data_IF_179943741729
#
_entry.id   IF_179943741729
#
_cell.length_a   1.000
_cell.length_b   1.000
_cell.length_c   1.000
_cell.angle_alpha   90.00
_cell.angle_beta   90.00
_cell.angle_gamma   90.00
#
_symmetry.space_group_name_H-M   'P 1'
#
loop_
_entity.id
_entity.type
_entity.pdbx_description
1 polymer ?
#
# COMPACT_ATOMS: atom_id res chain seq x y z
N UNK A 1 -30.14 -17.67 11.17
CA UNK A 1 -29.42 -16.78 9.98
C UNK A 1 -27.79 -16.22 10.56
N UNK A 2 -27.92 -16.31 12.38
CA UNK A 2 -26.56 -15.36 12.61
C UNK A 2 -25.61 -16.39 13.53
N UNK A 3 -25.49 -17.37 12.62
CA UNK A 3 -24.27 -18.87 13.32
C UNK A 3 -22.81 -17.75 12.16
N UNK A 4 -22.16 -17.71 12.50
CA UNK A 4 -20.65 -17.65 11.80
C UNK A 4 -20.23 -15.87 11.09
N UNK A 5 -21.24 -14.78 11.63
CA UNK A 5 -21.26 -13.60 10.87
C UNK A 5 -19.77 -13.29 11.15
N UNK A 6 -19.07 -13.57 12.12
CA UNK A 6 -17.46 -12.91 12.64
C UNK A 6 -16.97 -14.03 11.58
N UNK A 7 -16.93 -15.02 11.58
CA UNK A 7 -16.10 -16.36 10.37
C UNK A 7 -16.27 -15.63 8.69
N UNK A 8 -17.32 -15.31 8.32
CA UNK A 8 -18.04 -14.94 7.22
C UNK A 8 -17.25 -13.03 7.01
N UNK A 9 -16.97 -12.41 7.65
CA UNK A 9 -16.31 -11.22 7.99
C UNK A 9 -15.18 -11.66 7.95
N UNK A 10 -14.47 -12.53 8.73
CA UNK A 10 -12.70 -12.57 8.05
C UNK A 10 -12.49 -13.05 7.11
N UNK A 11 -13.42 -14.18 6.37
CA UNK A 11 -12.57 -14.28 5.14
C UNK A 11 -12.91 -13.83 3.92
N UNK A 12 -14.42 -12.65 3.77
CA UNK A 12 -13.84 -11.51 3.77
C UNK A 12 -12.29 -10.52 3.33
N UNK A 13 -12.67 -10.23 4.85
CA UNK A 13 -11.12 -9.51 4.87
C UNK A 13 -9.78 -10.25 4.26
N UNK A 14 -9.55 -11.69 4.48
CA UNK A 14 -8.67 -12.40 4.06
C UNK A 14 -8.69 -12.31 2.78
N UNK A 15 -9.60 -12.49 1.59
CA UNK A 15 -10.05 -12.25 0.21
C UNK A 15 -9.25 -10.70 -0.11
N UNK A 16 -9.91 -9.97 0.58
CA UNK A 16 -9.98 -8.14 0.10
C UNK A 16 -8.09 -8.14 0.43
N UNK A 17 -7.83 -8.26 1.45
CA UNK A 17 -6.26 -7.84 1.58
C UNK A 17 -5.43 -9.34 0.30
N UNK A 18 -5.55 -10.30 0.69
CA UNK A 18 -4.97 -10.98 -0.47
C UNK A 18 -4.52 -11.02 -1.80
N UNK A 19 -5.96 -10.03 -2.72
CA UNK A 19 -5.83 -9.64 -3.85
C UNK A 19 -4.60 -8.44 -3.83
N UNK A 20 -4.12 -7.76 -3.00
CA UNK A 20 -3.48 -6.38 -2.98
C UNK A 20 -1.78 -7.14 -2.49
N UNK A 21 -1.93 -8.17 -1.52
CA UNK A 21 -0.76 -8.98 -1.22
C UNK A 21 -0.14 -9.79 -2.30
N UNK A 22 -1.23 -10.24 -3.52
CA UNK A 22 -0.59 -10.36 -4.81
C UNK A 22 0.44 -9.90 -5.38
N UNK A 23 0.50 -9.14 -5.25
CA UNK A 23 1.03 -7.94 -6.41
C UNK A 23 1.63 -6.85 -5.65
N UNK A 24 1.14 -6.24 -4.78
CA UNK A 24 1.49 -4.67 -4.31
C UNK A 24 3.31 -4.73 -3.94
N UNK A 25 4.03 -5.47 -3.52
CA UNK A 25 5.09 -5.70 -3.03
C UNK A 25 6.16 -6.47 -3.90
N UNK A 26 5.45 -7.24 -4.83
CA UNK A 26 6.22 -7.87 -5.58
C UNK A 26 6.24 -7.47 -7.40
N UNK A 27 5.18 -6.46 -7.96
CA UNK A 27 5.35 -6.13 -8.75
C UNK A 27 6.32 -5.13 -9.30
N UNK A 28 7.04 -4.80 -8.57
CA UNK A 28 8.10 -4.22 -9.19
C UNK A 28 9.88 -5.08 -9.55
N UNK A 29 9.62 -6.25 -9.28
CA UNK A 29 10.39 -7.09 -9.68
C UNK A 29 9.87 -7.45 -10.82
N UNK A 30 8.25 -7.79 -11.36
CA UNK A 30 7.91 -8.30 -12.61
C UNK A 30 8.36 -6.89 -13.49
N UNK A 31 7.85 -5.73 -13.36
CA UNK A 31 7.64 -4.82 -14.31
C UNK A 31 9.71 -4.97 -14.60
N UNK A 32 10.45 -4.75 -13.74
CA UNK A 32 11.82 -5.08 -14.24
C UNK A 32 12.42 -6.17 -15.31
N UNK A 33 11.59 -7.47 -15.02
CA UNK A 33 11.48 -8.30 -15.82
C UNK A 33 11.20 -7.81 -17.70
N UNK A 34 10.14 -7.25 -17.67
CA UNK A 34 9.72 -6.98 -18.88
C UNK A 34 10.08 -5.93 -19.56
N UNK A 35 11.16 -4.77 -18.60
CA UNK A 35 11.69 -3.88 -19.33
C UNK A 35 10.89 -2.64 -18.94
N UNK A 36 9.81 -2.74 -17.96
CA UNK A 36 9.32 -1.24 -17.31
C UNK A 36 9.97 -0.99 -15.99
N UNK A 37 10.97 -1.48 -15.68
CA UNK A 37 12.11 -0.98 -14.45
C UNK A 37 12.04 0.91 -14.43
N UNK A 38 12.35 1.23 -15.30
CA UNK A 38 12.60 3.19 -15.09
C UNK A 38 10.98 3.75 -15.31
N UNK A 39 10.09 2.91 -14.73
CA UNK A 39 8.42 3.16 -14.78
C UNK A 39 7.86 2.36 -13.27
N UNK A 40 8.15 2.08 -12.43
CA UNK A 40 8.17 1.53 -11.36
C UNK A 40 7.07 2.49 -10.77
N UNK A 41 7.59 3.57 -10.16
CA UNK A 41 7.37 5.02 -9.68
C UNK A 41 5.40 5.04 -10.43
N UNK A 42 5.58 5.63 -11.55
CA UNK A 42 4.54 5.82 -12.12
C UNK A 42 3.31 4.68 -12.20
N UNK A 43 3.85 3.23 -12.23
CA UNK A 43 2.63 2.42 -11.62
C UNK A 43 2.11 2.50 -10.17
N UNK A 44 2.69 2.86 -9.47
CA UNK A 44 2.41 2.76 -7.69
C UNK A 44 2.23 4.60 -7.77
N UNK A 45 2.64 5.47 -8.15
CA UNK A 45 1.89 6.87 -8.00
C UNK A 45 0.42 6.78 -8.85
N UNK A 46 0.25 5.89 -9.62
CA UNK A 46 -1.47 5.88 -10.31
C UNK A 46 -2.25 5.14 -9.43
N UNK A 47 -1.78 4.57 -7.81
CA UNK A 47 -2.50 4.28 -6.67
C UNK A 47 -3.07 5.15 -5.93
N UNK A 48 -2.02 6.26 -6.33
CA UNK A 48 -1.68 7.73 -4.95
C UNK A 48 -2.69 8.41 -5.67
N UNK A 49 -2.65 8.66 -7.31
CA UNK A 49 -3.98 9.49 -8.03
C UNK A 49 -5.25 9.50 -7.99
N UNK A 50 -5.44 7.79 -8.13
CA UNK A 50 -7.04 7.02 -8.21
C UNK A 50 -7.39 7.38 -6.95
N UNK A 51 -6.71 7.34 -5.76
CA UNK A 51 -6.88 7.28 -4.49
C UNK A 51 -7.71 9.11 -4.17
N UNK A 52 -7.60 9.56 -4.80
CA UNK A 52 -7.73 11.39 -4.43
C UNK A 52 -8.87 10.82 -4.56
N UNK A 53 -9.77 10.78 -5.50
CA UNK A 53 -11.20 10.46 -5.97
C UNK A 53 -12.09 9.69 -5.73
N UNK A 54 -11.34 8.13 -6.08
CA UNK A 54 -12.29 7.19 -6.52
C UNK A 54 -12.59 6.79 -5.33
N UNK A 55 -12.46 6.72 -4.37
CA UNK A 55 -13.07 5.98 -2.63
C UNK A 55 -13.94 6.78 -2.04
N UNK A 56 -13.91 8.51 -2.50
CA UNK A 56 -15.53 9.05 -2.55
C UNK A 56 -16.20 9.03 -3.63
N UNK A 57 -16.38 8.86 -4.88
CA UNK A 57 -17.18 8.60 -5.62
C UNK A 57 -17.63 7.24 -5.00
N UNK A 58 -17.18 6.29 -5.30
CA UNK A 58 -17.65 4.70 -5.30
C UNK A 58 -18.45 5.40 -3.65
N UNK A 59 -18.40 5.72 -2.69
CA UNK A 59 -18.92 5.75 -1.27
C UNK A 59 -20.19 6.54 -1.74
N UNK A 60 -20.28 7.50 -2.59
CA UNK A 60 -21.71 8.23 -3.04
C UNK A 60 -22.14 6.79 -3.76
N UNK A 61 -22.05 6.24 -4.66
CA UNK A 61 -22.77 5.45 -5.02
C UNK A 61 -22.86 4.09 -4.38
N UNK A 62 -22.18 4.14 -3.11
CA UNK A 62 -22.72 3.11 -2.08
C UNK A 62 -24.36 3.64 -0.72
N UNK A 63 -23.93 4.75 -0.62
CA UNK A 63 -24.59 5.17 -0.10
C UNK A 63 -25.89 6.06 -0.69
N UNK A 64 -26.02 6.35 -1.89
CA UNK A 64 -27.40 6.71 -2.63
C UNK A 64 -27.96 5.66 -3.34
N UNK A 65 -27.09 4.72 -4.25
CA UNK A 65 -27.77 3.42 -4.61
C UNK A 65 -27.42 2.06 -4.66
N UNK A 66 -26.35 1.56 -4.08
CA UNK A 66 -26.26 0.31 -4.37
C UNK A 66 -26.23 -0.64 -2.81
N UNK A 67 -25.68 0.39 -1.84
CA UNK A 67 -25.48 -0.30 -0.76
C UNK A 67 -24.05 -0.53 -0.64
N UNK A 68 -23.18 -0.43 0.16
CA UNK A 68 -21.71 -0.63 0.83
C UNK A 68 -21.10 -2.42 -0.27
N UNK A 69 -22.00 -3.09 0.39
CA UNK A 69 -21.69 -4.72 0.02
C UNK A 69 -21.99 -4.38 -1.88
N UNK A 70 -23.10 -4.57 -2.24
CA UNK A 70 -23.43 -4.66 -3.27
C UNK A 70 -21.90 -3.44 -4.40
N UNK A 71 -21.52 -2.45 -3.62
CA UNK A 71 -21.06 -1.88 -4.44
C UNK A 71 -19.10 -2.00 -4.58
N UNK A 72 -19.15 -2.40 -2.99
CA UNK A 72 -17.56 -3.89 -2.96
C UNK A 72 -17.34 -4.68 -4.35
N UNK A 73 -18.63 -5.68 -4.37
CA UNK A 73 -19.17 -6.36 -5.47
C UNK A 73 -18.26 -6.10 -7.08
N UNK A 74 -19.47 -5.05 -7.21
CA UNK A 74 -19.25 -4.15 -8.03
C UNK A 74 -17.97 -3.73 -8.27
N UNK A 75 -17.42 -2.71 -7.80
CA UNK A 75 -15.28 -2.61 -7.72
C UNK A 75 -14.58 -3.79 -8.02
N UNK A 76 -15.01 -4.38 -7.05
CA UNK A 76 -13.99 -5.97 -6.86
C UNK A 76 -14.48 -6.84 -8.55
N UNK A 77 -15.20 -6.76 -9.16
CA UNK A 77 -15.63 -7.70 -10.47
C UNK A 77 -14.48 -6.69 -11.42
N UNK A 78 -14.88 -5.36 -11.61
CA UNK A 78 -13.65 -4.44 -12.48
C UNK A 78 -12.59 -4.43 -11.74
N UNK A 79 -12.24 -4.20 -11.23
CA UNK A 79 -10.93 -4.43 -10.64
C UNK A 79 -10.13 -6.01 -10.90
N UNK A 80 -11.05 -6.94 -10.30
CA UNK A 80 -10.25 -8.71 -10.87
C UNK A 80 -10.18 -8.45 -12.00
N UNK A 81 -11.36 -8.28 -12.86
CA UNK A 81 -11.47 -8.49 -14.29
C UNK A 81 -10.61 -7.93 -15.30
N UNK A 82 -9.87 -6.61 -14.58
CA UNK A 82 -9.08 -5.75 -15.62
C UNK A 82 -7.55 -6.42 -15.05
N UNK A 83 -7.51 -6.54 -13.48
CA UNK A 83 -6.16 -7.31 -13.19
C UNK A 83 -5.89 -8.52 -13.61
N UNK A 84 -6.81 -9.62 -14.35
CA UNK A 84 -6.93 -10.86 -14.61
C UNK A 84 -6.30 -10.77 -16.11
N UNK A 85 -7.12 -9.75 -16.54
CA UNK A 85 -6.99 -9.24 -17.86
C UNK A 85 -5.38 -8.59 -18.70
N UNK A 86 -5.29 -7.85 -17.59
CA UNK A 86 -3.16 -7.85 -17.50
C UNK A 86 -2.48 -8.95 -17.45
N UNK A 87 -2.81 -9.65 -16.40
CA UNK A 87 -2.30 -10.94 -16.41
C UNK A 87 -2.04 -11.98 -17.31
N UNK A 88 -3.34 -11.85 -18.37
CA UNK A 88 -3.84 -12.78 -19.37
C UNK A 88 -3.10 -12.29 -20.40
N UNK A 89 -2.92 -11.22 -20.18
CA UNK A 89 -2.13 -10.27 -21.96
C UNK A 89 -0.55 -10.27 -21.67
N UNK A 90 -0.38 -10.22 -20.36
CA UNK A 90 1.28 -10.53 -19.85
C UNK A 90 1.95 -12.13 -20.52
N UNK A 91 0.88 -12.98 -19.88
CA UNK A 91 1.07 -14.14 -20.10
C UNK A 91 1.36 -14.54 -21.84
N UNK A 92 0.34 -13.63 -22.41
CA UNK A 92 0.32 -14.21 -23.80
C UNK A 92 1.51 -13.31 -24.66
N UNK A 93 2.01 -12.49 -24.00
CA UNK A 93 2.88 -11.83 -24.88
C UNK A 93 4.32 -12.68 -24.38
N UNK A 94 4.74 -12.79 -23.19
CA UNK A 94 5.29 -14.61 -22.96
C UNK A 94 5.86 -15.58 -23.72
N UNK A 95 4.39 -16.01 -23.86
CA UNK A 95 4.37 -16.80 -24.60
C UNK A 95 4.59 -16.72 -26.49
N UNK A 96 3.64 -15.66 -26.82
CA UNK A 96 4.74 -15.39 -28.09
C UNK A 96 5.97 -14.70 -28.39
N UNK A 97 6.53 -13.94 -26.96
CA UNK A 97 8.15 -14.02 -27.05
C UNK A 97 9.25 -15.09 -27.50
N UNK A 98 8.72 -16.06 -26.27
CA UNK A 98 8.77 -17.12 -26.43
C UNK A 98 9.30 -18.20 -28.05
N UNK A 99 7.89 -18.24 -28.76
CA UNK A 99 7.46 -18.30 -30.21
C UNK A 99 8.36 -17.56 -30.80
N UNK A 100 8.36 -16.41 -30.45
CA UNK A 100 9.43 -15.49 -31.85
C UNK A 100 10.85 -15.72 -31.56
N UNK A 101 11.38 -16.19 -30.77
CA UNK A 101 12.84 -16.10 -30.20
C UNK A 101 12.99 -14.61 -30.44
N UNK A 102 11.86 -13.80 -29.75
CA UNK A 102 12.18 -12.30 -28.83
C UNK A 102 12.48 -11.78 -27.62
N UNK A 103 12.68 -11.21 -27.14
CA UNK A 103 12.81 -10.85 -25.97
C UNK A 103 11.42 -10.20 -25.52
N UNK A 104 10.75 -10.63 -24.47
CA UNK A 104 9.53 -9.98 -23.94
C UNK A 104 9.48 -8.70 -23.69
N UNK A 105 10.35 -7.72 -23.37
CA UNK A 105 10.43 -6.82 -23.65
C UNK A 105 10.23 -5.80 -24.84
N UNK A 106 10.41 -6.67 -25.77
CA UNK A 106 10.15 -6.00 -27.59
C UNK A 106 9.07 -5.92 -28.02
N UNK A 107 7.99 -7.25 -27.19
CA UNK A 107 6.47 -7.34 -27.73
C UNK A 107 5.95 -6.17 -26.32
N UNK A 108 6.19 -5.79 -25.63
CA UNK A 108 5.76 -5.56 -24.26
C UNK A 108 4.70 -4.59 -24.28
N UNK A 109 3.51 -4.38 -24.32
CA UNK A 109 2.37 -2.92 -24.79
C UNK A 109 2.63 -2.02 -23.52
N UNK A 110 3.63 -1.07 -22.86
CA UNK A 110 3.51 -0.30 -22.05
C UNK A 110 1.58 0.06 -22.04
N UNK A 111 1.31 0.71 -22.65
CA UNK A 111 -0.11 1.96 -22.87
C UNK A 111 -1.30 0.73 -22.65
N UNK A 112 -1.41 -0.33 -22.60
CA UNK A 112 -2.36 -1.49 -22.92
C UNK A 112 -2.21 -2.05 -21.38
N UNK A 113 -0.95 -2.70 -21.11
CA UNK A 113 -0.30 -2.59 -19.53
C UNK A 113 -0.89 -1.81 -18.58
N UNK A 114 -0.84 -0.78 -18.82
CA UNK A 114 -0.80 0.45 -17.53
C UNK A 114 -2.17 0.69 -17.75
N UNK A 115 -3.29 0.71 -18.98
CA UNK A 115 -4.02 0.87 -18.98
C UNK A 115 -5.29 0.05 -18.13
N UNK A 116 -5.06 -0.83 -18.17
CA UNK A 116 -5.98 -2.51 -17.38
C UNK A 116 -5.23 -2.39 -16.08
N UNK A 117 -3.88 -2.10 -15.54
CA UNK A 117 -3.90 -1.91 -14.67
C UNK A 117 -4.21 -0.86 -13.42
N UNK A 118 -4.25 0.77 -14.90
CA UNK A 118 -4.71 1.72 -13.78
C UNK A 118 -6.49 1.57 -13.63
N UNK A 119 -7.47 1.02 -14.05
CA UNK A 119 -8.46 0.21 -14.48
C UNK A 119 -9.02 -0.18 -12.96
N UNK A 120 -7.85 -1.45 -13.06
CA UNK A 120 -7.92 -2.07 -11.71
C UNK A 120 -7.82 -1.42 -10.28
N UNK A 121 -6.43 -0.58 -10.57
CA UNK A 121 -6.37 -0.13 -8.89
C UNK A 121 -7.67 1.09 -8.92
N UNK A 122 -8.16 1.64 -9.48
CA UNK A 122 -8.91 2.26 -9.60
C UNK A 122 -10.42 2.50 -9.30
N UNK A 123 -10.66 1.17 -9.47
CA UNK A 123 -12.05 0.55 -8.99
C UNK A 123 -11.58 -0.47 -7.38
N UNK A 124 -10.05 -0.85 -7.17
CA UNK A 124 -9.76 -1.66 -6.34
C UNK A 124 -9.41 -0.40 -5.02
N UNK A 125 -9.21 0.75 -5.04
CA UNK A 125 -8.66 1.39 -3.66
C UNK A 125 -9.61 1.83 -3.40
N UNK A 126 -11.08 2.17 -3.59
CA UNK A 126 -12.44 1.99 -2.88
C UNK A 126 -13.01 0.94 -1.95
N UNK A 127 -12.34 -0.30 -2.26
CA UNK A 127 -12.85 -1.44 -1.73
C UNK A 127 -12.37 -1.42 -0.50
N UNK A 128 -11.12 -0.95 -0.27
CA UNK A 128 -10.63 -0.96 0.93
C UNK A 128 -11.63 0.03 2.14
N UNK A 129 -12.04 1.01 1.69
CA UNK A 129 -13.69 1.62 2.84
C UNK A 129 -14.27 0.94 2.75
N UNK A 130 -14.89 0.50 1.50
CA UNK A 130 -16.17 -0.27 1.48
C UNK A 130 -16.64 -1.71 1.97
N UNK A 131 -15.03 -2.14 1.95
CA UNK A 131 -14.82 -3.71 2.96
C UNK A 131 -15.52 -3.24 4.26
N UNK A 132 -15.02 -2.51 4.99
CA UNK A 132 -14.76 -1.93 6.21
C UNK A 132 -16.31 -1.71 6.77
N UNK A 133 -16.81 -0.86 5.26
CA UNK A 133 -18.32 -0.72 5.63
C UNK A 133 -19.30 -1.26 5.71
N UNK A 134 -18.98 -2.35 5.22
CA UNK A 134 -20.21 -3.50 4.89
C UNK A 134 -20.05 -4.14 5.97
N UNK A 135 -18.42 -4.50 6.45
CA UNK A 135 -18.20 -5.26 7.91
C UNK A 135 -18.97 -4.66 9.17
N UNK A 136 -19.23 -3.26 8.80
CA UNK A 136 -19.46 -2.61 10.11
C UNK A 136 -21.37 -2.69 10.41
N UNK A 137 -21.88 -2.40 8.97
CA UNK A 137 -23.13 -2.56 8.62
C UNK A 137 -23.94 -3.71 9.10
N UNK A 138 -23.09 -5.21 8.53
CA UNK A 138 -23.62 -6.53 9.06
C UNK A 138 -23.25 -6.37 10.65
N UNK A 139 -21.81 -6.34 10.90
CA UNK A 139 -21.38 -6.65 12.82
C UNK A 139 -22.89 -5.32 13.43
N UNK A 140 -23.30 -4.76 13.19
CA UNK A 140 -24.01 -3.43 13.51
C UNK A 140 -25.64 -3.89 13.95
N UNK A 141 -26.13 -4.61 12.81
CA UNK A 141 -27.92 -4.99 12.53
C UNK A 141 -27.74 -6.40 12.83
N UNK A 142 -26.59 -7.20 13.55
CA UNK A 142 -26.52 -8.66 14.02
C UNK A 142 -26.12 -8.10 15.56
N UNK A 143 -26.45 -7.46 16.31
CA UNK A 143 -25.86 -6.99 17.33
C UNK A 143 -24.91 -7.11 18.09
N UNK A 144 -23.54 -6.75 17.22
CA UNK A 144 -22.29 -6.69 17.56
C UNK A 144 -21.68 -5.23 17.88
N UNK A 145 -20.67 -5.12 18.53
CA UNK A 145 -20.02 -3.77 18.78
C UNK A 145 -19.09 -3.92 17.88
N UNK A 146 -18.95 -3.52 16.91
CA UNK A 146 -18.09 -2.63 16.00
C UNK A 146 -16.55 -1.96 16.37
N UNK A 147 -16.72 -1.17 17.80
CA UNK A 147 -15.46 -1.28 18.01
C UNK A 147 -14.75 -2.31 18.80
N UNK A 148 -15.65 -3.24 19.46
CA UNK A 148 -14.74 -4.36 20.10
C UNK A 148 -14.84 -5.49 19.00
N UNK A 149 -15.54 -5.66 17.93
CA UNK A 149 -15.57 -6.99 17.24
C UNK A 149 -14.93 -6.98 15.69
N UNK A 150 -14.50 -5.75 15.53
CA UNK A 150 -14.21 -5.55 13.94
C UNK A 150 -12.58 -5.47 14.38
N UNK A 151 -11.95 -5.19 14.99
CA UNK A 151 -10.74 -5.09 14.99
C UNK A 151 -9.03 -6.58 14.95
N UNK A 152 -10.26 -7.71 15.81
CA UNK A 152 -10.05 -9.01 15.36
C UNK A 152 -10.35 -9.57 14.14
N UNK A 153 -11.55 -8.97 13.43
CA UNK A 153 -11.85 -9.78 12.29
C UNK A 153 -10.69 -9.04 11.56
N UNK A 154 -10.01 -7.49 11.55
CA UNK A 154 -9.39 -7.32 10.99
C UNK A 154 -7.97 -7.35 10.08
N UNK A 155 -7.51 -7.82 11.72
CA UNK A 155 -5.87 -8.76 11.86
C UNK A 155 -6.19 -9.67 10.58
N UNK A 156 -6.80 -10.58 10.46
CA UNK A 156 -7.04 -11.29 9.23
C UNK A 156 -6.79 -11.26 7.98
N UNK A 157 -7.34 -9.39 7.54
CA UNK A 157 -6.88 -9.44 6.49
C UNK A 157 -5.16 -9.48 6.37
N UNK A 158 -3.84 -9.00 7.33
CA UNK A 158 -3.07 -8.69 7.28
C UNK A 158 -2.86 -9.98 7.49
N UNK A 159 -3.18 -11.17 7.69
CA UNK A 159 -2.50 -12.44 7.26
C UNK A 159 -3.13 -12.89 5.66
N UNK A 160 -4.05 -12.66 5.03
CA UNK A 160 -4.45 -12.68 3.71
C UNK A 160 -3.44 -12.00 2.88
N UNK A 161 -3.15 -10.69 3.15
CA UNK A 161 -2.29 -10.02 2.64
C UNK A 161 -0.66 -11.01 2.58
N UNK A 162 0.05 -11.31 3.55
CA UNK A 162 0.94 -11.87 3.92
C UNK A 162 1.33 -13.55 3.39
N UNK A 163 -0.08 -13.84 3.06
CA UNK A 163 -0.16 -15.27 2.54
C UNK A 163 -0.02 -15.13 1.02
N UNK A 164 -0.87 -14.07 0.63
CA UNK A 164 -0.60 -13.73 -0.98
C UNK A 164 1.02 -13.34 -1.17
N UNK A 165 1.77 -12.99 -0.65
CA UNK A 165 3.13 -12.59 -0.53
C UNK A 165 4.25 -13.78 -0.90
N UNK A 166 3.78 -14.64 0.28
CA UNK A 166 4.40 -15.85 0.18
C UNK A 166 4.13 -16.56 -0.63
N UNK A 167 2.95 -16.78 -1.08
CA UNK A 167 2.79 -17.61 -2.69
C UNK A 167 3.16 -16.64 -3.84
N UNK A 168 3.46 -15.32 -3.87
CA UNK A 168 4.01 -15.21 -4.58
C UNK A 168 5.55 -15.47 -4.69
N UNK A 169 6.19 -15.68 -3.25
CA UNK A 169 7.73 -15.69 -2.99
C UNK A 169 7.90 -16.99 -3.64
N UNK A 170 7.48 -18.32 -2.67
CA UNK A 170 7.81 -19.66 -2.60
C UNK A 170 7.36 -20.47 -3.95
N UNK A 171 5.91 -20.17 -4.51
CA UNK A 171 5.90 -20.59 -5.69
C UNK A 171 6.41 -20.32 -6.91
N UNK A 172 6.60 -21.07 -7.97
CA UNK A 172 7.89 -21.78 -9.02
C UNK A 172 6.79 -21.81 -10.05
N UNK A 173 7.37 -21.27 -11.37
CA UNK A 173 6.97 -22.06 -12.71
C UNK A 173 7.58 -23.42 -12.83
N UNK A 174 7.17 -24.01 -13.66
CA UNK A 174 7.80 -25.18 -14.30
C UNK A 174 9.23 -25.29 -14.76
N UNK A 175 9.94 -23.93 -14.86
CA UNK A 175 11.12 -23.10 -15.34
C UNK A 175 11.74 -22.99 -14.01
N UNK A 176 11.07 -23.20 -12.99
CA UNK A 176 12.32 -22.92 -11.46
C UNK A 176 12.15 -21.42 -11.31
N UNK A 177 11.44 -20.24 -12.14
CA UNK A 177 11.15 -18.77 -11.33
C UNK A 177 9.96 -18.70 -10.22
N UNK A 178 10.93 -17.73 -9.64
CA UNK A 178 9.17 -17.63 -8.56
C UNK A 178 8.28 -16.86 -9.17
N UNK A 179 7.44 -17.04 -8.76
CA UNK A 179 5.91 -16.27 -8.89
C UNK A 179 6.36 -14.59 -9.14
N UNK A 180 6.79 -13.79 -7.67
CA UNK A 180 7.07 -12.58 -8.00
C UNK A 180 7.97 -12.32 -8.53
N UNK A 181 8.11 -12.43 -9.58
CA UNK A 181 9.06 -12.12 -11.06
C UNK A 181 8.27 -12.13 -12.33
N UNK A 182 6.90 -13.01 -12.17
CA UNK A 182 6.25 -13.50 -13.22
C UNK A 182 5.07 -12.85 -13.22
N UNK A 183 4.34 -12.92 -14.74
CA UNK A 183 3.17 -12.26 -14.17
C UNK A 183 1.72 -13.14 -13.98
N UNK A 184 1.76 -14.46 -13.45
CA UNK A 184 1.19 -15.10 -12.27
C UNK A 184 0.63 -14.17 -10.90
N UNK A 185 0.82 -13.39 -10.60
CA UNK A 185 0.70 -12.28 -9.60
C UNK A 185 -0.58 -11.44 -9.97
N UNK A 186 -0.79 -10.64 -11.20
CA UNK A 186 -1.87 -10.72 -11.58
C UNK A 186 -2.63 -11.53 -12.02
N UNK A 187 -2.55 -12.54 -12.69
CA UNK A 187 -3.83 -13.83 -12.44
C UNK A 187 -4.22 -14.39 -11.17
N UNK A 188 -3.42 -14.32 -10.28
CA UNK A 188 -3.81 -14.92 -9.11
C UNK A 188 -4.93 -13.83 -8.10
N UNK A 189 -4.33 -12.43 -8.33
CA UNK A 189 -5.17 -11.05 -7.87
C UNK A 189 -6.60 -10.81 -8.36
N UNK A 190 -6.35 -11.12 -9.69
CA UNK A 190 -7.42 -10.89 -10.34
C UNK A 190 -8.72 -12.26 -10.07
N UNK A 191 -8.02 -13.24 -10.07
CA UNK A 191 -9.02 -14.47 -9.73
C UNK A 191 -9.52 -14.46 -8.37
N UNK A 192 -8.71 -14.18 -7.47
CA UNK A 192 -9.24 -13.88 -5.80
C UNK A 192 -9.97 -12.64 -6.08
N UNK A 193 -9.96 -11.27 -6.62
CA UNK A 193 -11.02 -10.57 -7.21
C UNK A 193 -12.20 -10.99 -7.40
N UNK A 194 -12.67 -12.27 -8.14
CA UNK A 194 -13.14 -12.25 -8.82
C UNK A 194 -14.19 -13.56 -7.67
N UNK A 195 -13.29 -13.77 -7.01
CA UNK A 195 -13.77 -14.93 -6.24
C UNK A 195 -14.32 -14.10 -4.96
N UNK A 196 -13.77 -12.81 -4.85
CA UNK A 196 -14.56 -12.36 -3.65
C UNK A 196 -16.01 -11.51 -3.97
N UNK A 197 -15.91 -11.48 -5.26
CA UNK A 197 -17.28 -10.71 -6.23
C UNK A 197 -18.76 -11.57 -5.64
N UNK A 198 -17.99 -13.62 -6.41
CA UNK A 198 -19.32 -14.49 -5.53
C UNK A 198 -19.22 -14.49 -4.17
N UNK A 199 -18.30 -14.39 -3.21
CA UNK A 199 -18.52 -14.38 -1.47
C UNK A 199 -19.07 -13.17 -0.99
N UNK A 200 -19.35 -12.07 -1.68
CA UNK A 200 -20.28 -10.52 -1.41
C UNK A 200 -21.58 -11.30 -1.45
N UNK A 201 -21.98 -12.00 -2.58
CA UNK A 201 -23.48 -12.57 -2.83
C UNK A 201 -23.82 -13.45 -1.44
N UNK A 202 -23.06 -13.79 -0.85
CA UNK A 202 -23.76 -14.78 -0.01
C UNK A 202 -23.26 -14.14 1.87
N UNK A 203 -22.80 -12.74 1.58
CA UNK A 203 -22.83 -12.42 3.25
C UNK A 203 -24.14 -11.74 3.18
N UNK A 204 -24.70 -11.00 4.36
CA UNK A 204 -25.71 -10.57 4.68
C UNK A 204 -26.15 -9.81 3.99
N UNK A 205 -27.27 -8.71 4.29
CA UNK A 205 -27.87 -7.99 3.20
C UNK A 205 -28.27 -6.93 4.31
N UNK A 206 -27.04 -5.78 3.87
CA UNK A 206 -27.38 -4.37 4.95
C UNK A 206 -28.82 -3.34 4.34
N UNK A 207 -29.23 -3.54 5.37
CA UNK A 207 -30.36 -2.40 5.14
C UNK A 207 -29.91 -1.06 5.01
N UNK A 208 -30.48 -0.46 4.04
CA UNK A 208 -29.63 0.95 3.58
C UNK A 208 -30.17 1.79 4.64
N UNK A 209 -29.17 2.31 5.23
CA UNK A 209 -29.00 3.82 5.73
C UNK A 209 -29.92 4.94 4.92
N UNK A 210 -30.45 5.65 6.05
CA UNK A 210 -31.37 6.76 5.88
C UNK A 210 -30.13 7.71 5.74
N UNK A 211 -29.04 7.78 5.41
CA UNK A 211 -28.16 8.71 5.37
C UNK A 211 -28.28 10.17 4.58
N UNK A 212 -28.20 10.93 4.87
CA UNK A 212 -28.06 12.27 4.49
C UNK A 212 -26.99 12.29 3.32
N UNK A 213 -26.44 12.02 2.26
CA UNK A 213 -25.42 11.96 1.34
C UNK A 213 -24.59 12.73 1.44
N UNK A 214 -23.31 12.62 1.60
CA UNK A 214 -22.13 13.52 1.64
C UNK A 214 -22.21 14.18 0.17
N UNK A 215 -21.63 15.45 0.19
CA UNK A 215 -21.81 16.28 -0.64
C UNK A 215 -20.56 15.91 -0.90
N UNK A 216 -19.85 15.40 -2.37
CA UNK A 216 -18.67 15.28 -3.56
C UNK A 216 -17.56 16.33 -2.83
N UNK A 217 -17.46 17.27 -2.47
CA UNK A 217 -16.38 18.30 -1.32
C UNK A 217 -16.12 17.60 -0.38
N UNK A 218 -17.50 17.16 0.51
CA UNK A 218 -17.00 17.34 2.03
C UNK A 218 -16.29 15.62 1.75
N UNK A 219 -16.48 14.53 0.72
CA UNK A 219 -16.15 13.31 0.30
C UNK A 219 -14.72 13.14 -0.02
N UNK A 220 -14.24 14.49 -0.38
CA UNK A 220 -12.79 14.37 -0.78
C UNK A 220 -12.27 15.44 -0.38
N UNK A 221 -12.83 15.95 0.83
CA UNK A 221 -12.15 16.85 2.19
C UNK A 221 -11.53 17.98 1.60
N UNK A 222 -12.58 17.97 0.37
CA UNK A 222 -12.02 20.23 0.06
C UNK A 222 -13.19 21.21 0.91
N UNK A 223 -13.88 21.02 1.57
CA UNK A 223 -14.54 21.67 2.45
C UNK A 223 -13.73 21.67 3.86
N UNK A 224 -12.73 21.03 3.69
CA UNK A 224 -11.31 21.24 5.76
C UNK A 224 -10.42 22.16 4.94
N UNK A 225 -10.38 22.58 3.29
CA UNK A 225 -9.72 23.39 2.98
C UNK A 225 -9.38 24.47 4.01
N UNK A 226 -10.17 24.67 4.58
CA UNK A 226 -10.63 25.87 5.53
C UNK A 226 -9.51 26.10 6.92
N UNK A 227 -8.83 25.17 7.41
CA UNK A 227 -8.60 24.23 8.42
C UNK A 227 -6.90 25.04 7.91
N UNK A 228 -6.66 24.71 6.71
CA UNK A 228 -4.78 25.90 6.66
C UNK A 228 -5.13 27.02 6.51
N UNK A 229 -6.20 27.87 7.25
CA UNK A 229 -6.06 29.33 8.06
C UNK A 229 -5.74 28.91 9.86
N UNK A 230 -5.68 27.61 10.01
CA UNK A 230 -5.16 27.33 11.27
C UNK A 230 -3.73 27.20 11.21
N UNK A 231 -2.76 27.61 12.08
CA UNK A 231 -1.04 27.61 11.40
C UNK A 231 -0.73 26.24 11.63
N UNK A 232 -1.24 25.93 12.92
CA UNK A 232 -0.64 24.35 13.50
C UNK A 232 -1.63 23.38 12.54
N UNK A 233 -2.75 23.64 12.05
CA UNK A 233 -3.03 22.56 11.04
C UNK A 233 -2.74 22.28 9.47
N UNK A 234 -2.31 23.54 9.27
CA UNK A 234 -1.60 24.08 8.02
C UNK A 234 -0.61 23.43 8.11
N UNK A 235 0.69 23.29 8.96
CA UNK A 235 2.00 22.90 9.07
C UNK A 235 1.97 21.17 9.08
N UNK A 236 0.77 21.07 9.88
CA UNK A 236 0.59 19.13 10.28
C UNK A 236 0.13 18.84 8.77
N UNK A 237 -0.98 19.02 7.82
CA UNK A 237 -1.04 18.91 6.77
C UNK A 237 -0.15 18.64 5.40
N UNK A 238 0.30 19.53 5.83
CA UNK A 238 1.91 19.59 4.86
C UNK A 238 2.73 18.82 5.20
N UNK A 239 3.13 18.82 6.38
CA UNK A 239 4.53 17.83 6.92
C UNK A 239 3.47 16.19 6.60
N UNK A 240 2.28 15.91 7.03
CA UNK A 240 1.75 14.80 6.40
C UNK A 240 1.94 14.67 4.85
N UNK A 241 1.85 15.44 4.13
CA UNK A 241 2.17 15.20 2.71
C UNK A 241 3.43 14.83 2.35
N UNK A 242 3.91 15.69 3.26
CA UNK A 242 5.78 15.25 3.08
C UNK A 242 6.22 13.98 3.72
N UNK A 243 5.59 13.90 4.70
CA UNK A 243 5.52 12.00 5.15
C UNK A 243 4.93 11.51 3.79
N UNK A 244 4.15 11.51 3.43
CA UNK A 244 3.58 10.77 2.33
C UNK A 244 4.12 10.18 1.33
N UNK A 245 5.22 11.19 1.09
CA UNK A 245 6.53 10.92 -0.31
C UNK A 245 7.17 9.69 0.39
N UNK A 246 7.23 9.21 1.81
CA UNK A 246 8.15 8.28 1.91
C UNK A 246 7.46 7.10 1.83
N UNK A 247 6.15 6.94 2.25
CA UNK A 247 5.15 5.92 2.20
C UNK A 247 5.08 4.48 1.24
N UNK A 248 5.18 5.17 0.19
CA UNK A 248 5.04 4.12 -1.35
C UNK A 248 6.48 4.08 -2.02
N UNK A 249 7.85 4.65 -1.68
CA UNK A 249 9.01 4.04 -1.75
C UNK A 249 9.30 2.73 -1.75
N UNK A 250 8.93 1.94 -0.36
CA UNK A 250 9.23 0.87 -0.32
C UNK A 250 8.41 -0.74 -1.09
N UNK A 251 7.06 0.21 -1.23
CA UNK A 251 6.70 -1.04 -1.85
C UNK A 251 7.01 -1.27 -3.31
N UNK A 252 7.32 -0.47 -3.84
CA UNK A 252 7.89 -0.32 -5.20
C UNK A 252 8.82 -0.59 -6.02
N UNK A 253 9.74 -0.38 -4.65
CA UNK A 253 11.45 -0.21 -4.46
C UNK A 253 12.29 -0.64 -3.65
N UNK A 254 11.53 -1.76 -2.59
CA UNK A 254 12.35 -2.86 -1.82
C UNK A 254 12.95 -3.83 -2.32
N UNK A 255 11.39 -4.21 -3.26
CA UNK A 255 11.73 -6.62 -3.76
C UNK A 255 12.72 -5.93 -5.15
N UNK A 256 12.95 -4.95 -5.61
CA UNK A 256 13.81 -4.81 -6.90
C UNK A 256 15.02 -4.85 -6.00
N UNK A 257 14.92 -3.65 -5.29
CA UNK A 257 16.66 -3.80 -4.61
C UNK A 257 17.43 -4.61 -3.64
N UNK A 258 16.17 -5.58 -3.30
CA UNK A 258 16.82 -7.05 -2.39
C UNK A 258 16.78 -7.88 -3.38
N UNK A 259 15.97 -8.16 -4.20
CA UNK A 259 16.41 -9.20 -5.77
C UNK A 259 17.65 -8.80 -6.30
N UNK A 260 18.22 -7.74 -6.66
CA UNK A 260 18.78 -7.15 -7.06
C UNK A 260 20.38 -7.43 -7.02
N UNK A 261 20.70 -8.29 -5.23
CA UNK A 261 21.51 -9.02 -5.10
C UNK A 261 21.73 -10.50 -5.75
N UNK A 262 21.24 -11.19 -6.45
CA UNK A 262 20.88 -11.95 -7.27
C UNK A 262 21.55 -11.78 -8.52
N UNK A 263 21.91 -11.02 -8.95
CA UNK A 263 22.81 -9.93 -10.10
C UNK A 263 24.10 -10.28 -9.52
N UNK A 264 24.70 -10.08 -8.64
CA UNK A 264 25.70 -9.87 -8.37
C UNK A 264 26.45 -11.29 -7.72
N UNK A 265 27.14 -12.16 -8.22
CA UNK A 265 28.34 -13.33 -7.79
C UNK A 265 28.60 -13.79 -6.48
N UNK A 266 28.75 -12.71 -5.62
CA UNK A 266 29.09 -12.69 -4.44
C UNK A 266 27.36 -13.32 -2.89
N UNK A 267 26.33 -13.17 -4.04
CA UNK A 267 25.09 -12.82 -2.78
C UNK A 267 23.97 -13.77 -3.79
N UNK A 268 24.54 -13.99 -4.90
CA UNK A 268 23.51 -14.57 -5.72
C UNK A 268 22.81 -16.31 -5.39
N UNK A 269 23.61 -16.92 -4.49
CA UNK A 269 23.12 -18.06 -3.96
C UNK A 269 22.19 -17.95 -2.39
N UNK A 270 23.13 -16.29 -1.89
CA UNK A 270 22.21 -15.63 -0.89
C UNK A 270 20.16 -16.20 -0.79
N UNK A 271 20.30 -16.97 0.80
CA UNK A 271 18.73 -17.17 0.85
C UNK A 271 17.74 -15.49 0.73
N UNK A 272 18.60 -14.33 1.14
CA UNK A 272 17.42 -13.13 1.16
C UNK A 272 17.43 -12.62 -0.37
N UNK A 273 18.26 -12.79 -1.26
CA UNK A 273 18.15 -12.24 -2.36
C UNK A 273 17.47 -13.42 -3.29
N UNK A 274 17.16 -14.58 -2.69
CA UNK A 274 16.24 -15.29 -3.77
C UNK A 274 14.58 -15.27 -3.15
N UNK A 275 14.20 -14.27 -1.90
CA UNK A 275 13.41 -14.29 -1.00
C UNK A 275 13.07 -13.39 -0.61
N UNK A 276 13.47 -12.33 -1.81
CA UNK A 276 13.03 -10.72 -1.42
C UNK A 276 11.63 -10.39 -0.76
N UNK A 277 10.29 -10.98 -1.45
CA UNK A 277 9.18 -10.69 -0.89
C UNK A 277 8.86 -11.02 0.23
N UNK A 278 9.88 -12.25 0.82
CA UNK A 278 9.35 -12.92 1.81
C UNK A 278 10.33 -12.65 3.06
N UNK A 279 11.58 -11.57 2.90
CA UNK A 279 11.85 -10.65 3.67
C UNK A 279 10.84 -9.35 3.76
N UNK A 280 10.31 -8.88 2.68
CA UNK A 280 9.89 -7.85 3.01
C UNK A 280 8.67 -7.86 3.47
N UNK A 281 7.83 -9.15 3.64
CA UNK A 281 6.90 -9.71 4.12
C UNK A 281 7.30 -9.21 5.86
N UNK A 282 8.26 -9.25 6.51
CA UNK A 282 8.48 -8.98 7.93
C UNK A 282 7.51 -7.88 7.98
N UNK A 283 7.81 -6.68 7.33
CA UNK A 283 7.53 -5.51 7.65
C UNK A 283 5.74 -5.35 7.67
N UNK A 284 4.92 -6.80 7.34
CA UNK A 284 3.32 -6.69 7.30
C UNK A 284 3.24 -7.16 8.95
N UNK A 285 3.65 -7.85 9.27
CA UNK A 285 3.95 -8.39 10.99
C UNK A 285 4.50 -7.83 11.63
N UNK A 286 5.34 -6.47 10.99
CA UNK A 286 6.04 -5.59 12.18
C UNK A 286 4.64 -4.27 12.36
N UNK A 287 3.96 -4.08 11.23
CA UNK A 287 2.95 -3.29 11.07
C UNK A 287 1.57 -3.43 12.27
N UNK A 288 1.44 -4.42 12.01
CA UNK A 288 0.58 -5.60 12.95
C UNK A 288 0.51 -5.10 14.74
N UNK A 289 1.99 -5.77 14.94
CA UNK A 289 2.64 -5.89 15.85
C UNK A 289 2.84 -4.30 16.84
N UNK A 290 3.34 -3.22 15.88
CA UNK A 290 3.64 -1.66 16.21
C UNK A 290 2.00 -0.81 16.52
N UNK A 291 0.60 -1.77 15.86
CA UNK A 291 -0.05 -0.83 16.14
C UNK A 291 -0.54 -1.18 17.70
N UNK A 292 0.09 -2.15 18.40
CA UNK A 292 -0.85 -2.48 19.82
C UNK A 292 0.40 -1.95 20.25
N UNK A 293 1.71 -1.11 20.20
CA UNK A 293 2.47 -0.26 20.72
C UNK A 293 1.78 1.57 20.94
N UNK A 294 0.88 1.43 19.96
CA UNK A 294 0.67 3.25 19.93
C UNK A 294 0.39 3.76 21.13
N UNK A 295 -0.82 2.87 21.71
CA UNK A 295 -1.47 3.50 22.71
C UNK A 295 -0.93 3.83 24.14
N UNK A 296 0.39 2.60 24.07
CA UNK A 296 1.65 3.33 25.36
C UNK A 296 2.74 4.34 24.83
N UNK A 297 2.82 4.41 23.65
CA UNK A 297 3.61 5.49 22.80
C UNK A 297 2.65 6.71 22.86
N UNK A 298 1.89 7.07 22.79
CA UNK A 298 1.11 8.49 22.99
C UNK A 298 0.71 8.72 24.42
N UNK A 299 0.26 7.76 25.19
CA UNK A 299 0.40 7.78 27.06
C UNK A 299 1.84 8.58 27.22
N UNK A 300 2.73 7.72 26.80
CA UNK A 300 3.84 8.22 27.69
C UNK A 300 4.86 9.50 26.68
N UNK A 301 4.84 9.69 25.50
CA UNK A 301 5.53 10.47 24.62
C UNK A 301 4.63 11.64 24.55
N UNK A 302 3.43 11.29 24.68
CA UNK A 302 2.12 12.50 23.54
C UNK A 302 2.48 12.46 22.34
N UNK A 303 1.42 13.27 21.22
CA UNK A 303 1.03 12.62 19.76
C UNK A 303 2.28 13.67 19.01
N UNK A 304 2.84 15.06 19.39
CA UNK A 304 4.15 15.17 18.85
C UNK A 304 5.47 14.04 19.29
N UNK A 305 6.04 13.91 19.84
CA UNK A 305 6.90 13.03 19.92
C UNK A 305 6.65 11.77 19.37
N UNK A 306 5.29 10.90 19.19
CA UNK A 306 5.09 9.86 18.40
C UNK A 306 5.04 9.86 17.03
N UNK A 307 4.60 11.14 16.76
CA UNK A 307 4.29 11.75 15.36
C UNK A 307 5.91 11.58 14.84
N UNK A 308 6.90 12.80 15.63
CA UNK A 308 8.75 11.81 15.72
C UNK A 308 9.16 11.22 15.73
N UNK A 309 9.13 10.31 16.30
CA UNK A 309 9.35 8.79 16.35
C UNK A 309 9.22 8.39 15.03
N UNK A 310 8.20 8.36 14.44
CA UNK A 310 7.86 7.62 13.18
C UNK A 310 8.51 8.23 11.99
N UNK A 311 8.65 9.59 11.77
CA UNK A 311 9.79 10.45 10.82
C UNK A 311 11.20 9.75 11.30
N UNK A 312 11.70 10.00 12.78
CA UNK A 312 12.91 9.32 12.08
C UNK A 312 13.00 7.82 12.42
N UNK A 313 11.70 7.03 12.31
CA UNK A 313 11.69 5.34 12.18
C UNK A 313 11.73 5.25 10.24
N UNK A 314 11.42 5.92 10.02
CA UNK A 314 11.52 6.07 8.13
C UNK A 314 13.11 6.59 8.28
N UNK A 315 13.77 7.12 8.66
CA UNK A 315 15.11 7.61 8.36
C UNK A 315 16.31 6.26 8.39
N UNK A 316 15.80 5.65 9.59
CA UNK A 316 17.00 4.31 10.25
C UNK A 316 16.26 3.25 9.35
N UNK A 317 15.35 3.10 8.89
CA UNK A 317 14.45 2.36 7.78
C UNK A 317 15.43 2.45 6.28
N UNK A 318 15.30 3.77 5.79
CA UNK A 318 15.89 3.78 4.44
C UNK A 318 17.54 4.09 5.06
N UNK A 319 18.20 3.84 5.99
CA UNK A 319 19.57 4.17 6.47
C UNK A 319 20.10 2.52 6.27
N UNK A 320 19.13 1.95 6.88
CA UNK A 320 19.41 0.39 7.04
C UNK A 320 19.39 -0.50 5.79
N UNK A 321 18.59 -0.16 5.16
CA UNK A 321 18.22 -0.39 3.36
C UNK A 321 19.56 -0.54 2.94
N UNK A 322 20.57 1.43 3.06
CA UNK A 322 21.21 1.52 2.52
C UNK A 322 22.51 1.16 2.59
N UNK A 323 22.75 0.33 3.97
CA UNK A 323 23.91 -0.09 4.58
C UNK A 323 23.66 -1.96 4.57
N UNK A 324 23.03 -2.40 4.31
CA UNK A 324 22.62 -3.94 4.03
C UNK A 324 22.48 -4.58 2.81
N UNK A 325 23.22 -5.50 2.98
CA UNK A 325 22.82 -6.40 1.59
C UNK A 325 22.21 -7.83 2.19
N UNK A 326 22.42 -8.85 1.29
CA UNK A 326 22.23 -10.02 1.60
C UNK A 326 22.14 -11.15 2.30
N UNK A 327 24.03 -11.03 2.31
CA UNK A 327 25.14 -11.62 3.24
C UNK A 327 24.97 -11.87 4.58
N UNK A 328 26.00 -10.83 5.12
CA UNK A 328 26.41 -11.01 6.54
C UNK A 328 25.64 -9.46 6.92
N UNK A 329 24.87 -8.56 5.86
CA UNK A 329 24.27 -7.65 6.09
C UNK A 329 22.90 -7.87 6.29
N UNK A 330 22.58 -8.84 6.05
CA UNK A 330 21.06 -9.40 5.97
C UNK A 330 19.89 -8.73 6.81
N UNK A 331 20.82 -8.76 8.69
CA UNK A 331 20.51 -8.18 9.73
C UNK A 331 19.84 -6.70 9.40
N UNK A 332 19.98 -6.02 8.92
CA UNK A 332 19.79 -4.60 8.62
C UNK A 332 18.96 -4.65 7.81
N UNK A 333 18.76 -4.97 6.42
CA UNK A 333 17.41 -5.72 6.07
C UNK A 333 16.32 -5.93 6.64
N UNK A 334 16.26 -6.92 7.90
CA UNK A 334 14.94 -7.69 8.49
C UNK A 334 15.00 -6.65 9.60
N UNK A 335 15.88 -5.84 10.05
CA UNK A 335 15.67 -5.05 11.06
C UNK A 335 15.01 -3.41 10.83
N UNK A 336 15.35 -3.02 8.78
CA UNK A 336 14.67 -2.40 8.57
C UNK A 336 13.29 -2.78 7.80
N UNK A 337 13.15 -3.73 7.63
CA UNK A 337 11.64 -4.58 7.49
C UNK A 337 10.68 -4.53 9.10
N UNK A 338 11.47 -4.54 10.23
CA UNK A 338 10.88 -4.25 11.37
C UNK A 338 10.36 -3.02 12.32
N UNK A 339 11.52 -1.72 11.59
CA UNK A 339 11.02 -0.48 11.99
C UNK A 339 9.61 -0.04 11.43
N UNK A 340 9.49 -0.70 10.00
CA UNK A 340 8.14 -0.27 9.34
C UNK A 340 7.19 0.44 10.44
N UNK A 341 6.96 -1.17 11.20
CA UNK A 341 5.25 -1.10 11.94
C UNK A 341 5.64 0.40 12.97
N UNK A 342 6.98 0.86 13.00
CA UNK A 342 7.09 2.11 13.88
C UNK A 342 6.68 3.13 13.01
N UNK A 343 7.69 2.75 12.08
CA UNK A 343 7.63 4.42 10.66
C UNK A 343 6.32 4.37 10.20
N UNK A 344 5.21 3.84 9.90
CA UNK A 344 4.17 3.76 9.41
C UNK A 344 2.89 3.91 10.12
N UNK A 345 2.76 3.10 11.39
CA UNK A 345 1.52 2.92 12.07
C UNK A 345 1.34 4.61 13.17
N UNK A 346 2.60 4.45 13.30
CA UNK A 346 2.78 5.70 14.67
C UNK A 346 2.08 6.86 14.06
N UNK A 347 2.70 7.08 12.56
CA UNK A 347 2.24 8.30 12.39
C UNK A 347 0.77 8.62 11.83
N UNK A 348 0.35 7.60 10.80
CA UNK A 348 -1.28 7.26 10.28
C UNK A 348 -2.05 7.44 11.20
N UNK A 349 -2.11 6.20 12.64
CA UNK A 349 -3.00 6.54 13.57
C UNK A 349 -2.54 8.27 14.38
N UNK A 350 -1.65 7.93 14.82
CA UNK A 350 -1.53 9.51 15.79
C UNK A 350 -2.13 10.75 14.96
N UNK A 351 -1.56 10.89 13.74
CA UNK A 351 -2.14 11.86 12.75
C UNK A 351 -3.61 11.92 12.71
N UNK A 352 -4.61 10.85 12.59
CA UNK A 352 -5.42 10.74 12.65
C UNK A 352 -6.46 10.99 14.32
N UNK A 353 -5.75 10.69 14.92
CA UNK A 353 -6.01 11.37 16.10
C UNK A 353 -6.37 12.99 16.81
N UNK A 354 -4.92 12.61 15.99
CA UNK A 354 -4.84 14.70 15.92
C UNK A 354 -5.64 15.58 15.17
N UNK A 355 -6.18 14.77 13.77
CA UNK A 355 -7.04 15.32 13.10
C UNK A 355 -8.79 15.28 14.19
N UNK A 356 -9.06 14.03 14.87
CA UNK A 356 -10.36 13.86 15.70
C UNK A 356 -9.78 15.10 16.82
N UNK A 357 -9.03 15.23 17.26
CA UNK A 357 -8.79 16.05 18.73
C UNK A 357 -9.14 17.52 18.39
N UNK A 358 -8.48 18.02 17.04
CA UNK A 358 -8.44 19.11 16.70
C UNK A 358 -10.10 20.02 15.70
N UNK A 359 -10.25 18.94 15.33
CA UNK A 359 -11.89 19.41 14.34
C UNK A 359 -13.04 18.57 15.20
N UNK A 360 -14.45 19.27 15.04
CA UNK A 360 -15.50 18.72 15.52
C UNK A 360 -16.20 19.05 14.49
N UNK A 361 -17.79 18.43 14.72
CA UNK A 361 -19.19 17.91 13.50
C UNK A 361 -18.64 17.75 12.17
N UNK A 362 -19.24 18.17 11.45
CA UNK A 362 -19.29 18.06 10.04
C UNK A 362 -17.90 18.35 9.26
N UNK A 363 -17.17 19.19 10.32
CA UNK A 363 -15.36 19.12 9.27
C UNK A 363 -14.90 18.09 9.74
N UNK A 364 -14.62 17.76 10.89
CA UNK A 364 -14.44 16.17 11.28
C UNK A 364 -13.81 15.05 10.09
N UNK A 365 -15.07 14.63 9.60
CA UNK A 365 -14.64 13.94 8.53
C UNK A 365 -13.91 14.23 7.18
N UNK A 366 -14.49 15.42 6.77
CA UNK A 366 -13.51 16.17 5.78
C UNK A 366 -12.12 16.78 5.58
N UNK A 367 -11.84 16.61 6.93
CA UNK A 367 -10.46 16.88 7.81
C UNK A 367 -9.86 15.62 7.84
N UNK A 368 -10.70 14.22 7.79
CA UNK A 368 -9.94 13.42 7.86
C UNK A 368 -9.63 12.93 6.48
N UNK A 369 -10.69 13.22 5.76
CA UNK A 369 -10.50 12.77 3.84
C UNK A 369 -9.24 14.15 3.53
N UNK A 370 -8.99 15.52 4.01
CA UNK A 370 -8.16 15.63 3.63
C UNK A 370 -6.59 15.27 3.92
N UNK A 371 -6.61 14.80 5.63
CA UNK A 371 -5.35 14.10 5.80
C UNK A 371 -5.17 13.16 4.78
N UNK A 372 -5.97 11.98 4.45
CA UNK A 372 -5.92 11.26 3.42
C UNK A 372 -5.19 11.34 2.22
N UNK A 373 -5.99 12.66 2.16
CA UNK A 373 -5.62 13.24 0.47
C UNK A 373 -4.42 13.70 0.26
N UNK A 374 -3.45 14.02 1.77
CA UNK A 374 -2.38 14.69 1.47
C UNK A 374 -1.59 13.36 1.77
N UNK A 375 -1.56 12.77 2.27
CA UNK A 375 -0.59 11.54 2.81
C UNK A 375 -0.53 10.36 1.62
N UNK A 376 -1.98 9.70 1.08
CA UNK A 376 -1.59 8.97 0.42
C UNK A 376 -1.85 9.17 -0.83
N UNK A 377 -2.99 10.11 -0.93
CA UNK A 377 -2.80 10.67 -2.75
C UNK A 377 -1.86 11.60 -3.04
N UNK A 378 -1.92 12.79 -2.59
CA UNK A 378 -0.44 13.75 -3.13
C UNK A 378 1.10 13.43 -2.90
N UNK A 379 1.01 13.25 -1.39
CA UNK A 379 2.52 12.81 -1.03
C UNK A 379 3.14 11.47 -1.48
N UNK A 380 2.32 10.64 -1.94
CA UNK A 380 2.77 9.33 -2.17
C UNK A 380 2.55 9.01 -3.38
N UNK A 381 1.70 10.36 -4.43
CA UNK A 381 1.86 10.13 -5.52
C UNK A 381 3.12 11.09 -6.57
N UNK A 382 3.60 11.69 -5.57
CA UNK A 382 4.50 13.09 -5.23
C UNK A 382 6.38 11.85 -5.19
N UNK A 383 6.05 11.32 -4.22
CA UNK A 383 7.03 10.42 -3.51
C UNK A 383 7.26 9.07 -4.22
N UNK A 384 6.63 9.10 -5.56
CA UNK A 384 6.90 7.51 -6.41
C UNK A 384 7.45 8.18 -7.28
N UNK A 385 7.43 9.10 -7.82
CA UNK A 385 7.98 9.79 -9.48
C UNK A 385 9.21 10.29 -8.79
N UNK A 386 9.46 10.86 -7.65
CA UNK A 386 10.20 11.50 -7.64
C UNK A 386 11.64 10.47 -7.05
N UNK A 387 11.24 9.21 -6.35
CA UNK A 387 11.87 7.93 -6.21
C UNK A 387 12.48 7.38 -7.71
N UNK A 388 11.28 7.42 -8.49
CA UNK A 388 11.72 6.80 -9.55
C UNK A 388 12.71 7.45 -10.49
N UNK A 389 12.58 8.95 -10.34
CA UNK A 389 13.68 10.09 -10.76
C UNK A 389 15.13 9.68 -10.73
N UNK A 390 14.86 9.39 -8.75
CA UNK A 390 16.03 8.88 -8.32
C UNK A 390 16.56 7.91 -8.58
N UNK A 391 15.64 6.47 -8.32
CA UNK A 391 16.52 5.13 -8.53
C UNK A 391 17.12 5.40 -10.17
N UNK A 392 16.19 5.95 -11.47
CA UNK A 392 16.63 5.83 -12.35
C UNK A 392 17.93 6.56 -12.69
N UNK A 393 18.08 7.31 -12.33
CA UNK A 393 19.30 8.48 -12.41
C UNK A 393 21.04 7.58 -11.66
N UNK A 394 20.63 6.69 -10.64
CA UNK A 394 21.87 5.79 -9.74
C UNK A 394 21.90 4.63 -10.55
N UNK A 395 20.76 3.93 -10.73
CA UNK A 395 21.04 2.55 -11.60
C UNK A 395 20.17 2.28 -12.99
N UNK A 396 20.49 0.80 -13.41
CA UNK A 396 20.24 0.73 -14.62
C UNK A 396 20.08 -1.18 -15.00
N UNK A 397 18.93 -1.19 -15.43
CA UNK A 397 18.21 -2.72 -15.86
C UNK A 397 19.88 -3.50 -16.68
N UNK A 398 20.06 -4.54 -15.97
CA UNK A 398 21.08 -5.84 -16.39
C UNK A 398 20.90 -6.98 -16.51
N UNK A 399 20.97 -7.60 -17.53
CA UNK A 399 19.89 -9.29 -17.91
C UNK A 399 21.26 -10.24 -17.16
N UNK A 400 21.27 -10.92 -16.31
CA UNK A 400 22.52 -11.48 -15.82
C UNK A 400 21.63 -13.06 -15.78
N UNK A 401 22.46 -14.33 -16.00
CA UNK A 401 22.14 -15.66 -16.07
C UNK A 401 21.65 -16.14 -14.32
N UNK A 402 20.73 -16.59 -14.35
CA UNK A 402 20.45 -17.33 -13.07
C UNK A 402 19.39 -18.85 -13.57
N UNK A 403 20.49 -19.60 -12.71
CA UNK A 403 20.00 -20.67 -13.01
C UNK A 403 19.71 -21.31 -14.34
N UNK A 404 20.38 -20.54 -15.19
CA UNK A 404 20.30 -21.43 -16.71
C UNK A 404 19.17 -20.44 -17.41
N UNK A 405 18.50 -19.43 -16.84
CA UNK A 405 17.41 -18.40 -16.97
C UNK A 405 18.34 -16.93 -17.56
N UNK A 406 17.30 -16.20 -18.56
CA UNK A 406 18.10 -14.87 -18.31
C UNK A 406 16.88 -14.37 -17.49
N UNK A 407 17.24 -13.52 -16.43
CA UNK A 407 16.44 -12.67 -15.80
C UNK A 407 17.06 -11.02 -15.24
N UNK A 408 16.44 -9.93 -15.53
CA UNK A 408 16.57 -8.80 -15.60
C UNK A 408 16.43 -8.23 -14.19
N UNK A 409 17.88 -8.30 -13.56
CA UNK A 409 18.05 -7.02 -12.29
C UNK A 409 18.31 -5.50 -12.85
N UNK A 410 17.32 -4.64 -11.70
CA UNK A 410 18.01 -2.89 -11.48
C UNK A 410 19.32 -2.98 -11.30
N UNK A 411 20.43 -2.59 -11.60
CA UNK A 411 21.36 -2.61 -10.89
C UNK A 411 22.24 -1.33 -11.14
N UNK A 412 23.15 -1.33 -10.13
CA UNK A 412 23.70 0.47 -9.49
C UNK A 412 23.83 0.58 -8.38
N UNK A 413 23.55 1.94 -7.96
CA UNK A 413 24.37 2.79 -6.59
C UNK A 413 23.26 2.86 -6.00
N UNK A 414 22.47 1.70 -5.31
CA UNK A 414 21.32 2.00 -4.52
C UNK A 414 21.29 2.21 -3.13
N UNK A 415 22.59 2.29 -2.53
CA UNK A 415 23.16 2.56 -1.62
C UNK A 415 22.72 4.12 -1.48
N UNK A 416 23.33 4.90 -2.68
CA UNK A 416 23.20 6.30 -2.89
C UNK A 416 21.67 6.64 -2.61
N UNK A 417 20.87 5.80 -3.37
CA UNK A 417 18.83 5.70 -3.64
C UNK A 417 18.89 6.04 -2.15
N UNK A 418 19.27 5.07 -1.53
CA UNK A 418 18.56 4.81 -0.04
C UNK A 418 19.07 6.09 0.65
N UNK A 419 20.47 6.67 1.08
CA UNK A 419 20.95 7.27 1.60
C UNK A 419 20.02 9.04 0.95
N UNK A 420 19.68 9.13 0.07
CA UNK A 420 18.68 10.21 -0.63
C UNK A 420 17.53 10.32 0.62
N UNK A 421 16.81 9.19 0.30
CA UNK A 421 15.71 9.17 0.65
C UNK A 421 15.48 9.16 2.73
N UNK A 422 17.23 8.76 3.14
CA UNK A 422 17.09 8.51 4.79
C UNK A 422 17.73 10.49 4.47
N UNK A 423 18.12 10.97 3.87
CA UNK A 423 18.78 12.34 4.25
C UNK A 423 16.88 13.14 4.02
N UNK A 424 16.20 13.30 3.16
CA UNK A 424 14.97 13.39 2.41
C UNK A 424 14.11 13.78 4.33
N UNK A 425 13.97 12.03 4.80
CA UNK A 425 13.50 11.95 5.93
C UNK A 425 13.74 12.49 6.88
N UNK A 426 15.31 12.71 7.15
CA UNK A 426 15.69 13.42 8.37
C UNK A 426 15.63 15.03 8.51
N UNK A 427 15.51 15.34 7.27
CA UNK A 427 15.13 16.51 6.78
C UNK A 427 13.61 17.27 7.58
N UNK A 428 12.61 16.32 6.69
CA UNK A 428 11.13 16.09 7.21
C UNK A 428 11.23 16.30 8.87
N UNK A 429 12.07 15.74 8.74
CA UNK A 429 11.89 14.67 11.15
C UNK A 429 12.45 16.12 11.59
N UNK A 430 13.28 16.73 11.22
CA UNK A 430 13.91 18.51 12.41
C UNK A 430 13.22 19.37 11.40
N UNK A 431 12.66 19.42 10.73
CA UNK A 431 11.36 20.74 9.91
C UNK A 431 10.31 20.64 11.32
N UNK A 432 9.85 19.34 11.27
CA UNK A 432 8.56 18.93 11.87
C UNK A 432 8.64 19.21 12.99
N UNK A 433 10.38 18.98 13.89
CA UNK A 433 10.56 18.96 15.59
C UNK A 433 10.46 20.54 15.80
N UNK A 434 11.09 21.45 14.37
CA UNK A 434 11.10 22.64 15.03
C UNK A 434 9.52 23.19 14.58
N UNK A 435 8.87 23.24 13.93
CA UNK A 435 7.68 23.98 13.23
C UNK A 435 6.61 23.33 13.61
N UNK A 436 6.36 22.27 14.15
CA UNK A 436 5.16 21.80 14.98
C UNK A 436 4.93 21.58 16.27
N UNK A 437 3.97 22.57 17.01
CA UNK A 437 3.85 22.40 18.64
C UNK A 437 2.06 21.83 18.70
N UNK A 438 2.73 20.77 19.77
CA UNK A 438 1.44 20.23 19.79
C UNK A 438 0.41 21.31 20.90
N UNK A 439 -0.33 20.91 20.33
CA UNK A 439 -1.65 21.66 20.68
C UNK A 439 -1.67 21.84 22.22
N UNK A 440 -1.97 22.39 22.95
CA UNK A 440 -2.53 22.66 24.75
C UNK A 440 -3.70 21.39 24.50
N UNK A 441 -3.83 21.01 25.96
CA UNK A 441 -4.78 20.15 26.37
C UNK A 441 -6.61 20.70 25.97
N UNK A 442 -6.40 21.86 26.53
CA UNK A 442 -7.67 22.65 26.32
C UNK A 442 -7.86 23.58 25.04
N UNK A 443 -6.96 23.25 24.27
CA UNK A 443 -7.34 23.80 22.98
C UNK A 443 -8.38 23.84 22.13
N UNK A 444 -9.13 24.78 22.08
CA UNK A 444 -10.66 24.46 21.50
C UNK A 444 -10.29 24.11 19.94
N UNK A 445 -11.65 23.31 20.02
CA UNK A 445 -11.77 22.23 18.46
C UNK A 445 -11.73 23.16 17.16
N UNK A 446 -11.34 23.13 16.13
CA UNK A 446 -11.81 24.18 15.22
C UNK A 446 -13.20 23.72 14.06
N UNK A 447 -14.02 24.30 13.47
CA UNK A 447 -15.01 23.88 13.69
C UNK A 447 -15.30 24.24 11.89
#
# INVERSE_FOLDING_TARGET
MGKHIKLRLIVMNILQWAIWGAYLTSMGNYLVQVGLGPKIGLFYAMQGIVSIFMPALMGIVADKWLGATKTLALCQFIAGAAMLGAGLYAASVESGAIAAGMKVAEMFSFPLFMSLYTISVAFYMPTIALSNSAAYGILEQNGYDTVKDFPPIRVFGTVGFIASMWIMNFCKTSAGTSFQFTYHQFIISGVIGLVLVLYCFTLPKIKKAETQGQSLMDALGLSAFKLFRDKQMAIFFIFSMLLGVALQITNGYATPFISHFQGLPEFAESWGAKNATAIYSISQIAETLGILLIPFAMKKFGIKNVMLIAMLAWVLRFGLFGLGDTGSGVWMLILSCIVYGVAFDFFNISGSLYVNERTSGSVQNSAQGLFMLMTNGIGATVGTLSAQAIVNHFTYSETVMVNGEEMVFTMGDWSTCWYIFAGYALVVAILFFILFKAPAKDAPKLV
#
